data_IF_918150602513
#
_entry.id   IF_918150602513
#
_cell.length_a   1.000
_cell.length_b   1.000
_cell.length_c   1.000
_cell.angle_alpha   90.00
_cell.angle_beta   90.00
_cell.angle_gamma   90.00
#
_symmetry.space_group_name_H-M   'P 1'
#
loop_
_entity.id
_entity.type
_entity.pdbx_description
1 polymer ?
#
# COMPACT_ATOMS: atom_id res chain seq x y z
N UNK A 1 27.68 -24.32 -20.01
CA UNK A 1 25.85 -23.95 -20.25
C UNK A 1 25.35 -23.72 -19.01
N UNK A 2 25.66 -22.70 -18.15
CA UNK A 2 24.54 -22.34 -16.90
C UNK A 2 24.79 -21.04 -16.93
N UNK A 3 24.17 -20.03 -17.93
CA UNK A 3 24.01 -18.48 -17.63
C UNK A 3 22.77 -18.13 -17.98
N UNK A 4 21.58 -18.64 -17.40
CA UNK A 4 19.87 -17.80 -18.06
C UNK A 4 19.33 -18.15 -16.80
N UNK A 5 20.23 -17.44 -15.52
CA UNK A 5 19.05 -17.05 -14.68
C UNK A 5 18.85 -15.70 -15.27
N UNK A 6 17.37 -15.39 -15.29
CA UNK A 6 16.76 -14.13 -15.30
C UNK A 6 17.23 -13.09 -15.19
N UNK A 7 17.23 -12.10 -15.91
CA UNK A 7 17.46 -10.80 -15.59
C UNK A 7 16.21 -9.87 -15.16
N UNK A 8 15.62 -10.36 -13.96
CA UNK A 8 14.54 -9.47 -13.48
C UNK A 8 15.55 -8.04 -13.41
N UNK A 9 14.64 -7.70 -14.31
CA UNK A 9 14.79 -5.81 -14.31
C UNK A 9 14.46 -5.26 -12.79
N UNK A 10 15.51 -4.62 -12.77
CA UNK A 10 15.38 -3.78 -11.04
C UNK A 10 14.50 -2.93 -11.04
N UNK A 11 13.61 -3.29 -10.07
CA UNK A 11 12.42 -2.16 -9.48
C UNK A 11 12.73 -0.72 -10.02
N UNK A 12 11.66 0.30 -10.12
CA UNK A 12 11.73 1.66 -10.30
C UNK A 12 11.11 1.80 -9.23
N UNK A 13 11.89 3.04 -8.68
CA UNK A 13 11.09 3.85 -7.26
C UNK A 13 10.97 5.11 -7.88
N UNK A 14 9.80 5.58 -8.23
CA UNK A 14 9.85 7.36 -8.49
C UNK A 14 9.64 8.10 -7.33
N UNK A 15 10.72 8.65 -6.84
CA UNK A 15 10.93 9.53 -5.49
C UNK A 15 10.45 11.28 -6.63
N UNK A 16 9.31 11.44 -5.88
CA UNK A 16 8.69 13.34 -5.60
C UNK A 16 9.25 14.11 -4.46
N UNK A 17 9.89 14.64 -4.86
CA UNK A 17 10.25 15.75 -3.70
C UNK A 17 10.82 17.05 -4.51
N UNK A 18 10.42 18.30 -4.00
CA UNK A 18 11.15 19.82 -4.63
C UNK A 18 12.29 20.26 -3.84
N UNK A 19 13.08 18.92 -3.03
CA UNK A 19 13.79 19.74 -2.19
C UNK A 19 15.15 19.36 -2.73
N UNK A 20 16.06 19.74 -3.78
CA UNK A 20 17.17 18.96 -4.83
C UNK A 20 18.13 17.96 -4.08
N UNK A 21 18.30 18.76 -2.88
CA UNK A 21 19.43 18.18 -1.70
C UNK A 21 18.86 16.50 -1.27
N UNK A 22 17.56 16.45 -0.72
CA UNK A 22 16.93 15.48 -0.14
C UNK A 22 16.63 14.34 -1.38
N UNK A 23 16.08 14.95 -2.56
CA UNK A 23 15.81 14.19 -3.99
C UNK A 23 17.36 13.24 -3.93
N UNK A 24 18.49 13.84 -4.26
CA UNK A 24 19.96 13.77 -4.14
C UNK A 24 19.82 12.13 -3.33
N UNK A 25 19.75 12.84 -2.63
CA UNK A 25 20.46 11.77 -0.97
C UNK A 25 19.03 10.33 -1.06
N UNK A 26 18.28 10.53 -1.69
CA UNK A 26 17.28 9.40 -1.57
C UNK A 26 17.68 8.85 -2.84
N UNK A 27 18.12 9.36 -4.25
CA UNK A 27 18.36 8.36 -5.09
C UNK A 27 19.67 7.87 -4.92
N UNK A 28 20.60 8.42 -4.38
CA UNK A 28 22.06 8.05 -3.97
C UNK A 28 22.28 6.43 -3.17
N UNK A 29 20.82 6.54 -2.07
CA UNK A 29 21.06 5.52 -1.14
C UNK A 29 20.12 4.32 -1.88
N UNK A 30 18.74 4.83 -2.67
CA UNK A 30 17.80 3.54 -3.59
C UNK A 30 18.85 2.76 -4.80
N UNK A 31 19.32 3.58 -5.35
CA UNK A 31 20.48 2.94 -6.28
C UNK A 31 21.27 2.34 -5.79
N UNK A 32 22.57 2.20 -4.75
CA UNK A 32 22.56 1.41 -4.25
C UNK A 32 22.23 0.01 -3.07
N UNK A 33 21.18 0.51 -3.06
CA UNK A 33 20.20 -1.05 -3.06
C UNK A 33 19.89 -1.44 -4.12
N UNK A 34 20.30 -1.26 -5.18
CA UNK A 34 19.75 -1.89 -6.63
C UNK A 34 18.77 -1.53 -7.01
N UNK A 35 17.95 -0.16 -6.81
CA UNK A 35 16.76 0.15 -7.09
C UNK A 35 17.48 0.81 -8.75
N UNK A 36 16.11 1.00 -9.45
CA UNK A 36 16.36 2.02 -10.78
C UNK A 36 15.53 3.53 -9.87
N UNK A 37 16.21 4.74 -10.23
CA UNK A 37 15.39 5.36 -9.36
C UNK A 37 15.27 6.99 -10.91
N UNK A 38 13.49 7.15 -10.79
CA UNK A 38 13.77 8.39 -11.35
C UNK A 38 13.16 9.52 -10.28
N UNK A 39 13.38 10.78 -10.16
CA UNK A 39 13.26 11.81 -9.71
C UNK A 39 11.75 12.85 -10.45
N UNK A 40 10.71 13.84 -9.87
CA UNK A 40 10.53 14.56 -10.04
C UNK A 40 9.77 15.74 -9.40
N UNK A 41 9.95 17.01 -9.36
CA UNK A 41 10.14 17.88 -8.57
C UNK A 41 9.14 18.57 -8.15
N UNK A 42 8.05 18.13 -9.23
CA UNK A 42 6.40 18.46 -8.76
C UNK A 42 5.63 17.54 -8.99
N UNK A 43 3.92 18.36 -8.60
CA UNK A 43 3.03 16.49 -8.84
C UNK A 43 2.71 16.64 -10.08
N UNK A 44 2.79 17.72 -11.24
CA UNK A 44 2.21 17.46 -12.42
C UNK A 44 3.67 16.73 -13.11
N UNK A 45 4.30 16.93 -12.84
CA UNK A 45 5.63 16.07 -13.36
C UNK A 45 5.80 14.87 -12.85
N UNK A 46 5.46 14.33 -11.95
CA UNK A 46 5.15 12.94 -11.51
C UNK A 46 3.68 12.39 -11.73
N UNK A 47 2.73 13.06 -11.97
CA UNK A 47 1.49 12.81 -12.96
C UNK A 47 2.55 11.78 -14.50
N UNK A 48 2.98 12.51 -14.87
CA UNK A 48 3.50 12.44 -16.45
C UNK A 48 4.63 11.54 -16.37
N UNK A 49 5.27 11.13 -15.65
CA UNK A 49 6.57 10.04 -15.51
C UNK A 49 5.60 9.12 -15.05
N UNK A 50 4.43 9.13 -14.04
CA UNK A 50 3.67 7.55 -14.04
C UNK A 50 3.18 7.17 -15.12
N UNK A 51 2.54 7.80 -15.82
CA UNK A 51 2.04 7.52 -17.30
C UNK A 51 2.80 7.20 -18.01
N UNK A 52 4.16 7.67 -18.05
CA UNK A 52 5.23 7.25 -19.08
C UNK A 52 5.97 5.77 -19.02
N UNK A 53 6.25 5.87 -17.80
CA UNK A 53 7.60 4.88 -17.40
C UNK A 53 6.50 3.76 -16.42
N UNK A 54 5.62 4.04 -15.96
CA UNK A 54 5.31 3.16 -15.15
C UNK A 54 6.13 2.74 -13.74
N UNK A 55 6.31 3.69 -12.84
CA UNK A 55 7.06 2.67 -11.76
C UNK A 55 6.50 1.60 -10.66
N UNK A 56 7.00 1.05 -10.27
CA UNK A 56 6.84 -0.28 -9.41
C UNK A 56 6.60 0.59 -7.79
N UNK A 57 6.55 1.50 -7.54
CA UNK A 57 6.99 2.06 -6.37
C UNK A 57 6.78 3.62 -6.56
N UNK A 58 6.07 4.92 -6.01
CA UNK A 58 6.48 6.14 -5.68
C UNK A 58 6.27 6.25 -3.89
N UNK A 59 7.70 7.51 -3.85
CA UNK A 59 8.13 8.03 -2.93
C UNK A 59 7.37 9.19 -3.08
N UNK A 60 6.60 9.95 -2.46
CA UNK A 60 5.58 11.64 -2.71
C UNK A 60 4.78 12.39 -1.67
N UNK A 61 6.67 13.23 -1.49
CA UNK A 61 6.20 14.25 -0.84
C UNK A 61 5.18 14.87 -0.73
N UNK A 62 4.61 15.22 0.53
CA UNK A 62 3.21 15.78 0.87
C UNK A 62 3.33 17.24 0.31
N UNK A 63 4.63 17.76 0.99
CA UNK A 63 3.91 19.20 0.42
C UNK A 63 4.92 19.94 -0.66
N UNK A 64 4.08 19.66 -1.97
CA UNK A 64 4.92 19.75 -3.07
C UNK A 64 3.97 21.49 -4.34
N UNK A 65 4.78 22.08 -4.50
CA UNK A 65 4.51 22.83 -5.04
C UNK A 65 3.42 22.79 -6.37
N UNK A 66 2.86 23.37 -6.80
CA UNK A 66 1.45 23.61 -7.29
C UNK A 66 0.22 22.36 -7.26
N UNK A 67 0.59 21.65 -7.45
CA UNK A 67 0.03 20.25 -7.16
C UNK A 67 0.49 19.52 -6.08
N UNK A 68 -0.31 19.29 -4.77
CA UNK A 68 0.24 18.58 -3.46
C UNK A 68 0.29 17.57 -3.65
N UNK A 69 0.91 16.54 -2.99
CA UNK A 69 1.18 14.86 -2.65
C UNK A 69 -0.06 14.14 -2.70
N UNK A 70 -1.14 15.04 -2.11
CA UNK A 70 -1.98 14.38 -1.85
C UNK A 70 -3.13 13.89 -3.11
N UNK A 71 -3.18 15.63 -3.22
CA UNK A 71 -4.19 15.45 -4.93
C UNK A 71 -3.11 14.94 -6.40
N UNK A 72 -2.19 14.08 -6.22
CA UNK A 72 -1.00 12.95 -6.83
C UNK A 72 -1.47 11.79 -6.40
N UNK A 73 -1.47 11.73 -5.14
CA UNK A 73 -2.14 10.59 -4.69
C UNK A 73 -3.58 9.84 -4.91
N UNK A 74 -4.48 10.76 -5.22
CA UNK A 74 -5.60 11.14 -5.42
C UNK A 74 -6.25 10.73 -7.19
N UNK A 75 -4.92 10.95 -7.28
CA UNK A 75 -5.10 11.14 -9.51
C UNK A 75 -4.58 8.98 -9.24
N UNK A 76 -3.72 8.95 -8.91
CA UNK A 76 -3.65 7.69 -8.85
C UNK A 76 -4.05 6.33 -8.65
N UNK A 77 -5.02 6.65 -7.56
CA UNK A 77 -5.91 6.06 -7.10
C UNK A 77 -7.50 6.16 -8.18
N UNK A 78 -7.65 6.80 -8.60
CA UNK A 78 -8.27 7.45 -9.59
C UNK A 78 -8.68 6.36 -10.97
N UNK A 79 -7.24 6.52 -11.43
CA UNK A 79 -6.93 5.98 -12.92
C UNK A 79 -6.54 4.22 -12.42
N UNK A 80 -7.49 3.72 -13.69
CA UNK A 80 -7.35 2.06 -13.45
C UNK A 80 -6.08 1.33 -13.45
N UNK A 81 -5.33 2.37 -14.32
CA UNK A 81 -3.88 1.81 -14.59
C UNK A 81 -2.95 1.84 -13.69
N UNK A 82 -3.27 3.04 -12.45
CA UNK A 82 -2.53 2.96 -11.76
C UNK A 82 -2.97 3.05 -9.87
N UNK A 83 -4.03 2.67 -9.83
CA UNK A 83 -4.92 2.58 -9.00
C UNK A 83 -3.83 1.50 -7.64
N UNK A 84 -3.41 0.63 -8.20
CA UNK A 84 -2.68 -0.21 -7.76
C UNK A 84 -1.19 -0.01 -7.47
N UNK A 85 -0.43 0.78 -8.20
CA UNK A 85 1.05 1.22 -7.63
C UNK A 85 1.04 1.51 -6.25
N UNK A 86 1.63 0.94 -5.59
CA UNK A 86 1.93 1.31 -4.18
C UNK A 86 2.68 2.54 -3.92
N UNK A 87 2.41 3.66 -2.81
CA UNK A 87 2.71 4.98 -2.59
C UNK A 87 3.15 5.02 -1.02
N UNK A 88 4.10 5.32 -0.64
CA UNK A 88 4.57 6.29 0.77
C UNK A 88 4.51 7.28 0.23
N UNK A 89 3.37 8.18 1.35
CA UNK A 89 3.94 9.56 1.68
C UNK A 89 5.02 10.24 2.16
N UNK A 90 5.83 10.93 1.98
CA UNK A 90 6.68 11.20 2.82
C UNK A 90 6.23 12.98 3.55
N UNK A 91 6.44 13.07 4.81
CA UNK A 91 5.55 14.30 5.12
C UNK A 91 6.31 15.10 6.84
N UNK A 92 6.50 16.32 6.48
CA UNK A 92 7.39 16.81 7.53
C UNK A 92 6.29 16.93 8.83
N UNK A 93 4.91 16.69 8.91
CA UNK A 93 4.01 16.80 10.06
C UNK A 93 3.80 15.41 10.92
N UNK A 94 4.10 15.93 12.12
CA UNK A 94 4.17 14.99 13.09
C UNK A 94 2.76 14.56 13.41
N UNK A 95 1.84 15.17 13.25
CA UNK A 95 -0.17 15.18 13.70
C UNK A 95 -0.52 13.70 13.40
N UNK A 96 -0.90 13.20 14.19
CA UNK A 96 -1.99 12.15 14.30
C UNK A 96 -3.17 12.37 13.16
N UNK A 97 -3.08 13.56 12.96
CA UNK A 97 -4.59 13.77 12.39
C UNK A 97 -3.71 14.05 10.69
N UNK A 98 -2.90 14.33 10.28
CA UNK A 98 -2.22 14.68 9.41
C UNK A 98 -1.68 13.22 8.52
N UNK A 99 -1.38 12.60 9.40
CA UNK A 99 -0.92 10.89 9.24
C UNK A 99 -2.19 10.37 8.68
N UNK A 100 -3.41 10.39 9.06
CA UNK A 100 -4.72 9.58 8.76
C UNK A 100 -5.24 10.41 8.04
N UNK A 101 -5.23 11.38 7.35
CA UNK A 101 -5.80 12.16 6.46
C UNK A 101 -4.64 11.52 4.84
N UNK A 102 -3.63 11.47 4.80
CA UNK A 102 -2.73 10.99 4.36
C UNK A 102 -3.20 9.56 3.85
N UNK A 103 -2.87 8.52 4.77
CA UNK A 103 -3.88 7.12 4.63
C UNK A 103 -5.30 7.16 4.02
N UNK A 104 -6.25 8.47 4.34
CA UNK A 104 -7.54 8.95 3.82
C UNK A 104 -7.34 8.90 2.06
N UNK A 105 -5.83 9.57 1.61
CA UNK A 105 -6.45 9.89 0.35
C UNK A 105 -5.62 8.84 -0.75
N UNK A 106 -5.14 7.09 -0.04
CA UNK A 106 -5.13 6.62 -0.65
C UNK A 106 -3.67 6.24 -0.54
N UNK A 107 -2.85 6.84 0.11
CA UNK A 107 -0.86 6.04 0.38
C UNK A 107 -1.37 4.73 0.89
N UNK A 108 -0.34 3.77 0.91
CA UNK A 108 -0.74 2.62 1.41
C UNK A 108 0.75 2.43 2.63
N UNK A 109 1.20 3.41 2.79
CA UNK A 109 2.04 4.11 3.85
C UNK A 109 2.66 5.19 3.90
N UNK A 110 3.11 5.97 5.26
CA UNK A 110 3.68 6.82 5.30
C UNK A 110 5.04 7.11 6.14
N UNK A 111 5.94 8.07 5.91
CA UNK A 111 7.10 7.87 7.10
C UNK A 111 7.18 9.80 6.95
N UNK A 112 7.30 9.97 8.31
CA UNK A 112 7.94 11.44 8.77
C UNK A 112 9.23 11.93 8.38
N UNK A 113 9.24 13.08 8.30
CA UNK A 113 10.87 13.90 8.18
C UNK A 113 10.86 14.34 9.59
N UNK A 114 11.88 14.04 10.37
CA UNK A 114 13.49 13.43 9.92
C UNK A 114 13.02 11.69 9.60
N UNK A 115 13.46 11.01 9.03
CA UNK A 115 13.47 9.78 8.49
C UNK A 115 14.84 8.76 8.72
N UNK A 116 14.68 7.53 9.09
CA UNK A 116 15.92 6.72 9.12
C UNK A 116 15.60 6.00 7.83
N UNK A 117 16.90 6.07 7.15
CA UNK A 117 17.13 5.93 5.73
C UNK A 117 16.78 3.85 5.28
N UNK A 118 17.44 3.70 6.69
CA UNK A 118 16.91 1.88 6.83
C UNK A 118 15.43 1.45 6.93
N UNK A 119 14.72 2.10 7.73
CA UNK A 119 13.20 2.12 8.34
C UNK A 119 12.25 2.59 7.14
N UNK A 120 12.90 3.72 5.94
CA UNK A 120 12.31 3.83 4.45
C UNK A 120 12.38 2.59 3.32
N UNK A 121 13.72 1.91 3.40
CA UNK A 121 13.80 0.98 2.89
C UNK A 121 13.38 -0.10 3.11
N UNK A 122 13.27 -0.69 4.13
CA UNK A 122 12.64 -1.67 5.08
C UNK A 122 10.88 -1.76 4.54
N UNK A 123 10.65 -0.50 4.23
CA UNK A 123 9.41 0.04 4.16
C UNK A 123 8.74 -0.10 2.29
N UNK A 124 10.19 0.07 1.32
CA UNK A 124 9.95 0.39 0.20
C UNK A 124 10.01 -1.39 -0.50
N UNK A 125 11.10 -1.89 0.27
CA UNK A 125 11.19 -3.54 -0.01
C UNK A 125 9.94 -4.27 0.43
N UNK A 126 9.20 -4.08 1.43
CA UNK A 126 7.92 -4.66 2.05
C UNK A 126 6.59 -4.86 1.03
N UNK A 127 6.36 -3.22 0.41
CA UNK A 127 5.73 -2.65 -0.55
C UNK A 127 6.26 -3.56 -2.04
N UNK A 128 7.21 -3.48 -2.61
CA UNK A 128 7.79 -4.07 -3.46
C UNK A 128 7.45 -5.63 -3.73
N UNK A 129 8.13 -6.29 -2.53
CA UNK A 129 7.41 -7.51 -2.36
C UNK A 129 6.27 -8.26 -2.36
N UNK A 130 5.19 -7.16 -1.85
CA UNK A 130 4.12 -7.03 -1.70
C UNK A 130 3.23 -7.09 -3.03
N UNK A 131 3.72 -6.07 -4.17
CA UNK A 131 3.55 -6.28 -5.38
C UNK A 131 4.02 -7.30 -6.33
N UNK A 132 4.74 -7.68 -5.99
CA UNK A 132 5.41 -9.02 -6.77
C UNK A 132 5.39 -10.11 -6.50
N UNK A 133 4.66 -10.47 -5.02
CA UNK A 133 4.13 -11.78 -4.49
C UNK A 133 3.52 -12.75 -5.50
N UNK A 134 4.05 -13.64 -6.09
CA UNK A 134 3.43 -14.61 -7.03
C UNK A 134 2.24 -15.05 -5.88
N UNK A 135 0.72 -15.32 -6.20
CA UNK A 135 0.02 -15.89 -5.28
C UNK A 135 0.17 -17.02 -5.48
N UNK A 136 0.24 -17.70 -4.32
CA UNK A 136 0.05 -18.86 -3.82
C UNK A 136 -1.37 -19.61 -4.66
N UNK A 137 -1.41 -20.95 -5.21
CA UNK A 137 -1.89 -21.60 -6.01
C UNK A 137 -3.41 -21.66 -5.39
N UNK A 138 -4.25 -21.24 -5.41
CA UNK A 138 -5.82 -21.30 -4.85
C UNK A 138 -6.28 -20.11 -5.08
N UNK A 139 -7.64 -20.58 -5.10
CA UNK A 139 -8.69 -19.53 -4.89
C UNK A 139 -9.72 -19.49 -3.56
N UNK A 140 -9.68 -18.40 -2.34
CA UNK A 140 -9.58 -17.71 -1.50
C UNK A 140 -11.19 -17.60 -1.25
N UNK A 141 -12.25 -17.79 -0.06
CA UNK A 141 -13.67 -17.78 -0.75
C UNK A 141 -13.95 -18.10 1.06
N UNK A 142 -14.85 -16.49 1.48
CA UNK A 142 -15.51 -16.92 2.39
C UNK A 142 -16.86 -16.02 2.26
N UNK A 143 -17.83 -16.39 2.87
CA UNK A 143 -19.24 -15.55 2.62
C UNK A 143 -19.47 -15.88 1.08
N UNK A 144 -19.97 -14.62 0.63
CA UNK A 144 -20.11 -14.11 -0.71
C UNK A 144 -18.52 -13.62 -1.48
N UNK A 145 -17.85 -13.43 -0.74
CA UNK A 145 -16.09 -12.75 -1.22
C UNK A 145 -15.44 -14.29 -1.48
N UNK A 146 -14.81 -14.15 -2.95
CA UNK A 146 -13.83 -15.09 -3.57
C UNK A 146 -12.61 -13.94 -4.06
N UNK A 147 -11.44 -14.43 -3.56
CA UNK A 147 -10.32 -14.29 -4.14
C UNK A 147 -10.01 -15.26 -4.88
N UNK A 148 -9.36 -14.97 -6.43
CA UNK A 148 -8.48 -15.98 -7.11
C UNK A 148 -7.05 -14.89 -6.98
N UNK A 149 -5.89 -15.79 -5.97
CA UNK A 149 -4.70 -15.37 -6.14
C UNK A 149 -3.95 -15.56 -7.17
N UNK A 150 -4.07 -16.55 -8.05
CA UNK A 150 -3.09 -16.20 -9.80
C UNK A 150 -3.80 -14.99 -10.67
N UNK A 151 -5.04 -14.63 -10.37
CA UNK A 151 -5.71 -13.63 -11.26
C UNK A 151 -5.55 -12.15 -10.44
N UNK A 152 -5.08 -12.35 -9.13
CA UNK A 152 -5.10 -10.94 -8.10
C UNK A 152 -6.44 -10.58 -8.17
N UNK A 153 -7.56 -11.25 -8.80
CA UNK A 153 -9.01 -10.61 -8.66
C UNK A 153 -9.87 -10.76 -7.17
N UNK A 154 -10.66 -10.32 -6.99
CA UNK A 154 -11.59 -10.07 -5.51
C UNK A 154 -12.83 -9.80 -6.55
N UNK A 155 -13.74 -10.70 -5.60
CA UNK A 155 -15.29 -10.45 -6.01
C UNK A 155 -16.40 -10.76 -5.24
N UNK A 156 -17.71 -10.06 -4.92
CA UNK A 156 -18.31 -10.34 -3.77
C UNK A 156 -19.74 -10.57 -4.67
N UNK A 157 -19.81 -11.91 -4.84
CA UNK A 157 -21.08 -12.40 -5.49
C UNK A 157 -20.66 -12.08 -7.08
N UNK A 158 -21.52 -11.30 -7.74
CA UNK A 158 -21.35 -10.91 -9.22
C UNK A 158 -20.64 -9.47 -9.07
N UNK A 159 -20.18 -9.01 -8.16
CA UNK A 159 -19.70 -7.54 -8.20
C UNK A 159 -18.34 -7.85 -8.56
N UNK A 160 -17.45 -6.69 -8.88
CA UNK A 160 -16.08 -7.28 -8.78
C UNK A 160 -15.38 -5.86 -7.93
N UNK A 161 -14.53 -6.59 -7.03
CA UNK A 161 -13.94 -5.46 -6.06
C UNK A 161 -12.48 -4.85 -6.41
N UNK A 162 -12.34 -3.61 -6.13
CA UNK A 162 -10.87 -3.33 -6.24
C UNK A 162 -10.37 -2.99 -5.32
N UNK A 163 -9.41 -3.44 -4.37
CA UNK A 163 -8.53 -3.24 -3.66
C UNK A 163 -7.24 -2.59 -3.75
N UNK A 164 -6.86 -1.64 -3.01
CA UNK A 164 -5.16 -1.29 -3.18
C UNK A 164 -4.15 -2.35 -2.26
N UNK A 165 -2.58 -2.21 -2.59
CA UNK A 165 -2.34 -3.35 -2.02
C UNK A 165 -1.93 -3.93 -0.81
N UNK A 166 -2.22 -3.21 0.30
CA UNK A 166 -2.70 -3.16 1.08
C UNK A 166 -3.74 -3.75 2.15
N UNK A 167 -5.15 -3.23 1.60
CA UNK A 167 -6.50 -4.04 1.58
C UNK A 167 -6.04 -5.26 0.87
N UNK A 168 -5.82 -5.34 0.07
CA UNK A 168 -6.18 -6.76 -0.83
C UNK A 168 -5.24 -7.30 0.08
N UNK A 169 -4.26 -7.84 0.62
CA UNK A 169 -3.30 -8.69 1.46
C UNK A 169 -3.86 -8.42 3.03
N UNK A 170 -4.57 -7.61 3.69
CA UNK A 170 -5.43 -7.50 4.75
C UNK A 170 -6.66 -8.63 4.48
N UNK A 171 -7.18 -8.37 3.18
CA UNK A 171 -8.44 -9.34 3.32
C UNK A 171 -7.68 -11.05 2.96
N UNK A 172 -6.33 -11.01 1.78
CA UNK A 172 -5.99 -12.34 2.41
C UNK A 172 -5.96 -12.75 3.12
N UNK A 173 -5.16 -12.22 4.52
CA UNK A 173 -4.59 -12.76 5.51
C UNK A 173 -5.88 -13.08 6.29
N UNK A 174 -6.62 -12.26 6.44
CA UNK A 174 -8.02 -12.60 6.87
C UNK A 174 -8.66 -13.96 6.29
N UNK A 175 -9.06 -14.23 4.98
CA UNK A 175 -9.90 -15.19 4.52
C UNK A 175 -8.81 -15.95 4.79
N UNK A 176 -7.55 -16.76 4.60
CA UNK A 176 -6.51 -17.46 5.38
C UNK A 176 -6.66 -17.81 6.96
N UNK A 177 -7.33 -16.99 7.52
CA UNK A 177 -8.03 -17.19 8.62
C UNK A 177 -9.09 -16.44 9.03
N UNK A 178 -9.96 -17.38 8.42
CA UNK A 178 -11.50 -16.61 8.69
C UNK A 178 -11.50 -17.25 10.53
N UNK A 179 -12.76 -16.01 11.20
CA UNK A 179 -13.10 -16.24 12.19
C UNK A 179 -12.19 -15.76 13.67
N UNK A 180 -11.23 -15.91 12.93
CA UNK A 180 -10.01 -15.73 13.88
C UNK A 180 -9.25 -13.82 13.83
N UNK A 181 -9.35 -13.68 15.44
CA UNK A 181 -9.31 -12.12 15.79
C UNK A 181 -7.99 -11.75 16.27
N UNK A 182 -7.75 -10.88 15.65
CA UNK A 182 -6.57 -10.54 15.65
C UNK A 182 -5.85 -9.28 16.00
N UNK A 183 -4.99 -8.80 16.59
CA UNK A 183 -4.19 -7.06 17.48
C UNK A 183 -4.46 -6.65 15.72
N UNK A 184 -4.24 -5.15 16.70
CA UNK A 184 -3.69 -4.35 15.83
C UNK A 184 -2.17 -4.53 15.06
N UNK A 185 -1.65 -5.00 15.86
CA UNK A 185 0.22 -5.43 16.32
C UNK A 185 0.51 -6.69 15.43
N UNK A 186 -0.59 -7.91 15.58
CA UNK A 186 -0.57 -8.84 14.96
C UNK A 186 -0.70 -8.35 13.03
N UNK A 187 -1.96 -7.75 13.17
CA UNK A 187 -2.18 -7.56 11.71
C UNK A 187 -0.92 -6.23 11.13
N UNK A 188 -0.58 -5.58 11.96
CA UNK A 188 0.44 -4.91 11.27
C UNK A 188 1.90 -5.43 10.91
N UNK A 189 2.29 -6.71 12.12
CA UNK A 189 3.53 -7.70 11.43
C UNK A 189 3.04 -8.69 10.46
N UNK A 190 1.76 -8.96 10.37
CA UNK A 190 1.50 -9.59 9.25
C UNK A 190 1.59 -9.20 7.64
N UNK A 191 0.80 -7.83 7.98
CA UNK A 191 0.78 -7.07 6.61
C UNK A 191 2.07 -6.33 6.13
N UNK A 192 2.37 -5.48 6.92
CA UNK A 192 3.58 -4.77 6.55
C UNK A 192 5.05 -5.44 7.41
N UNK A 193 4.94 -6.26 7.99
CA UNK A 193 6.02 -6.88 8.48
C UNK A 193 6.94 -6.45 9.66
N UNK A 194 7.56 -7.38 10.14
CA UNK A 194 8.22 -7.20 11.83
C UNK A 194 9.32 -5.65 12.09
N UNK A 195 9.66 -5.76 11.03
CA UNK A 195 10.92 -5.16 11.04
C UNK A 195 10.37 -3.01 10.76
N UNK A 196 8.89 -2.66 10.30
CA UNK A 196 8.36 -1.86 10.40
C UNK A 196 7.58 -1.52 11.52
N UNK A 197 8.46 -0.38 11.76
CA UNK A 197 7.93 0.38 13.18
C UNK A 197 6.71 1.80 12.58
N UNK A 198 5.66 1.46 12.55
CA UNK A 198 3.89 1.72 11.80
C UNK A 198 3.73 2.00 13.41
N UNK A 199 2.65 3.04 13.32
CA UNK A 199 1.53 3.13 14.43
C UNK A 199 0.29 2.10 14.13
N UNK A 200 0.04 1.58 15.31
CA UNK A 200 -1.27 0.88 15.21
C UNK A 200 -2.22 1.35 14.77
N UNK A 201 -2.57 2.64 14.61
CA UNK A 201 -3.46 3.39 13.84
C UNK A 201 -3.62 3.18 12.69
N UNK A 202 -2.50 3.37 11.99
CA UNK A 202 -2.61 2.69 10.37
C UNK A 202 -3.54 1.56 9.89
N UNK A 203 -3.54 0.48 10.76
CA UNK A 203 -4.22 -0.48 10.62
C UNK A 203 -6.04 0.01 10.73
N UNK A 204 -6.52 0.56 11.58
CA UNK A 204 -7.91 1.00 11.19
C UNK A 204 -8.54 1.63 10.33
N UNK A 205 -7.15 2.89 9.76
CA UNK A 205 -7.49 3.17 8.81
C UNK A 205 -7.81 2.35 7.04
N UNK A 206 -6.45 1.41 6.92
CA UNK A 206 -7.03 0.00 6.08
C UNK A 206 -8.13 -0.34 6.54
N UNK A 207 -8.56 -0.78 7.36
CA UNK A 207 -9.38 -1.42 7.98
C UNK A 207 -10.63 -0.61 7.22
N UNK A 208 -11.07 0.39 7.82
CA UNK A 208 -12.06 1.35 7.46
C UNK A 208 -12.11 1.18 5.81
N UNK A 209 -10.99 1.00 4.83
CA UNK A 209 -11.07 1.27 3.37
C UNK A 209 -11.63 -0.16 2.61
N UNK A 210 -10.78 -1.08 3.18
CA UNK A 210 -11.71 -2.71 2.98
C UNK A 210 -12.71 -2.51 3.22
N UNK A 211 -13.32 -2.38 4.01
CA UNK A 211 -15.06 -2.35 4.26
C UNK A 211 -15.58 -1.45 3.93
N UNK A 212 -15.14 -0.65 3.04
CA UNK A 212 -15.97 0.55 2.12
C UNK A 212 -15.27 0.11 1.07
N UNK A 213 -14.86 -0.44 0.35
CA UNK A 213 -14.10 -1.46 -0.70
C UNK A 213 -14.94 -2.95 -1.00
N UNK A 214 -15.35 -3.35 0.17
CA UNK A 214 -15.78 -4.46 -0.20
C UNK A 214 -17.56 -4.69 0.50
N UNK A 215 -17.71 -3.64 0.75
CA UNK A 215 -19.18 -3.63 1.61
C UNK A 215 -20.13 -3.13 0.34
N UNK A 216 -21.38 -2.93 -0.29
CA UNK A 216 -22.34 -2.36 -0.83
C UNK A 216 -23.41 -1.93 0.14
N UNK A 217 -24.15 -1.01 -0.59
CA UNK A 217 -25.54 -1.01 0.14
C UNK A 217 -26.56 -2.20 0.50
N UNK A 218 -26.72 -2.64 1.59
CA UNK A 218 -27.55 -3.48 2.19
C UNK A 218 -26.59 -5.08 2.47
N UNK A 219 -25.32 -5.14 2.17
CA UNK A 219 -24.58 -5.88 2.16
C UNK A 219 -23.80 -5.97 3.54
N UNK A 220 -23.40 -7.04 4.37
CA UNK A 220 -22.75 -7.40 5.51
C UNK A 220 -21.70 -7.18 5.55
N UNK A 221 -21.31 -6.22 6.78
CA UNK A 221 -19.99 -5.68 7.09
C UNK A 221 -19.20 -7.29 7.79
N UNK A 222 -18.27 -7.79 6.91
CA UNK A 222 -17.76 -9.32 6.81
C UNK A 222 -16.38 -8.87 8.25
N UNK A 223 -16.08 -7.51 8.13
CA UNK A 223 -14.82 -7.46 9.18
C UNK A 223 -15.57 -6.49 10.02
N UNK A 224 -15.43 -7.60 11.23
CA UNK A 224 -16.02 -7.23 12.70
C UNK A 224 -14.70 -6.88 13.28
N UNK A 225 -15.09 -5.58 14.49
CA UNK A 225 -14.44 -4.71 15.51
C UNK A 225 -14.74 -5.62 16.87
N UNK A 226 -13.61 -6.25 17.20
CA UNK A 226 -14.07 -6.67 18.49
C UNK A 226 -13.44 -5.48 19.26
N UNK A 227 -13.65 -5.04 20.14
CA UNK A 227 -13.32 -3.77 21.36
C UNK A 227 -12.36 -4.54 22.23
N UNK A 228 -11.40 -3.84 22.07
CA UNK A 228 -9.95 -3.76 23.19
C UNK A 228 -9.47 -4.99 22.78
N UNK A 229 -9.46 -5.91 21.68
CA UNK A 229 -8.86 -7.05 21.00
C UNK A 229 -8.54 -6.88 19.29
N UNK A 230 -9.19 -6.23 18.40
CA UNK A 230 -8.80 -5.77 17.40
C UNK A 230 -9.41 -6.40 16.32
N UNK A 231 -9.48 -7.01 15.26
CA UNK A 231 -10.29 -7.17 13.44
C UNK A 231 -10.65 -8.97 14.12
N UNK A 232 -11.52 -9.38 13.13
CA UNK A 232 -11.62 -10.66 12.51
C UNK A 232 -12.35 -10.31 11.17
N UNK A 233 -12.04 -11.22 10.29
CA UNK A 233 -13.66 -11.81 8.74
C UNK A 233 -14.42 -12.90 9.93
N UNK A 234 -15.57 -12.52 9.83
CA UNK A 234 -16.55 -13.28 10.65
C UNK A 234 -17.72 -13.15 9.75
N UNK A 235 -19.09 -13.97 10.08
CA UNK A 235 -20.13 -13.43 9.86
C UNK A 235 -21.35 -13.74 11.22
N UNK A 236 -20.37 -13.09 12.35
CA UNK A 236 -21.30 -12.94 13.77
C UNK A 236 -21.48 -11.65 13.73
N UNK A 237 -22.77 -11.34 13.78
CA UNK A 237 -22.74 -9.58 14.18
C UNK A 237 -21.68 -9.16 15.48
N UNK A 238 -21.20 -8.27 15.82
CA UNK A 238 -20.68 -7.45 16.80
C UNK A 238 -21.24 -7.59 18.32
#
# INVERSE_FOLDING_TARGET
MLDSISSLAKPMVLVVEDEAALATMLRYNLEKQGFRVEEAADGQEALTRIAENQPDLVLLDWMLPALSGIEVCRQIRRRSSTRDLPVIMVTARTEDQDAVRGLNTGADDYITKPFNMEALLARIRALLRRANSMPTKGQLAFHDITMDLAAHRVSRGNRPIHLGPTEYRLLEFFMQHPRRVFSREELLDAVWGKDIHVEPRTVDVHIRRLRKSINGEGELDLVRTVRAAGYALDTEPA
#
